data_IF_649962477667
#
_entry.id   IF_649962477667
#
_cell.length_a   1.000
_cell.length_b   1.000
_cell.length_c   1.000
_cell.angle_alpha   90.00
_cell.angle_beta   90.00
_cell.angle_gamma   90.00
#
_symmetry.space_group_name_H-M   'P 1'
#
loop_
_entity.id
_entity.type
_entity.pdbx_description
1 polymer ?
#
# COMPACT_ATOMS: atom_id res chain seq x y z
N UNK A 1 -52.83 -5.99 -66.10
CA UNK A 1 -51.52 -5.00 -67.15
C UNK A 1 -50.41 -4.58 -65.89
N UNK A 2 -49.55 -5.53 -66.99
CA UNK A 2 -49.22 -5.80 -67.74
C UNK A 2 -47.66 -6.43 -67.68
N UNK A 3 -46.97 -7.77 -67.69
CA UNK A 3 -45.78 -7.85 -67.28
C UNK A 3 -45.42 -7.67 -68.92
N UNK A 4 -43.78 -7.53 -68.54
CA UNK A 4 -42.69 -8.12 -69.44
C UNK A 4 -41.07 -7.50 -68.65
N UNK A 5 -40.52 -7.74 -69.81
CA UNK A 5 -39.16 -8.84 -69.59
C UNK A 5 -37.99 -9.30 -69.09
N UNK A 6 -37.39 -10.34 -69.09
CA UNK A 6 -36.27 -10.35 -68.70
C UNK A 6 -35.14 -9.87 -70.15
N UNK A 7 -33.82 -9.54 -69.67
CA UNK A 7 -33.00 -10.63 -70.10
C UNK A 7 -31.56 -9.07 -69.64
N UNK A 8 -30.38 -10.42 -69.08
CA UNK A 8 -28.89 -10.18 -69.12
C UNK A 8 -28.25 -8.83 -68.88
N UNK A 9 -27.43 -9.08 -67.70
CA UNK A 9 -25.66 -9.31 -68.44
C UNK A 9 -25.31 -9.58 -67.08
N UNK A 10 -24.21 -10.64 -67.15
CA UNK A 10 -23.52 -11.05 -66.25
C UNK A 10 -22.30 -9.97 -66.47
N UNK A 11 -21.74 -9.73 -65.19
CA UNK A 11 -20.69 -9.42 -65.10
C UNK A 11 -20.10 -9.82 -63.55
N UNK A 12 -18.93 -10.54 -64.19
CA UNK A 12 -18.11 -11.39 -63.21
C UNK A 12 -17.02 -10.38 -63.27
N UNK A 13 -16.84 -9.72 -61.56
CA UNK A 13 -16.02 -8.83 -60.82
C UNK A 13 -15.84 -9.66 -59.33
N UNK A 14 -14.34 -10.58 -59.82
CA UNK A 14 -13.74 -11.37 -58.41
C UNK A 14 -13.59 -10.43 -57.92
N UNK A 15 -13.10 -10.11 -56.62
CA UNK A 15 -12.97 -9.06 -55.38
C UNK A 15 -12.63 -10.53 -54.21
N UNK A 16 -11.32 -10.70 -53.67
CA UNK A 16 -11.16 -10.91 -52.76
C UNK A 16 -11.38 -11.37 -51.96
N UNK A 17 -11.12 -12.56 -50.61
CA UNK A 17 -11.35 -13.35 -49.34
C UNK A 17 -11.14 -12.47 -48.77
N UNK A 18 -11.67 -11.63 -47.93
CA UNK A 18 -11.16 -11.22 -46.48
C UNK A 18 -11.62 -12.14 -45.57
N UNK A 19 -10.91 -13.31 -45.15
CA UNK A 19 -10.71 -13.93 -44.31
C UNK A 19 -10.24 -13.05 -42.84
N UNK A 20 -11.09 -12.43 -41.62
CA UNK A 20 -10.45 -12.71 -40.55
C UNK A 20 -10.07 -13.52 -39.71
N UNK A 21 -8.95 -13.67 -39.42
CA UNK A 21 -8.32 -14.69 -38.38
C UNK A 21 -9.21 -14.07 -36.88
N UNK A 22 -10.18 -14.72 -36.85
CA UNK A 22 -10.74 -14.89 -34.57
C UNK A 22 -9.49 -15.04 -33.66
N UNK A 23 -8.48 -13.87 -33.84
CA UNK A 23 -7.03 -13.86 -33.06
C UNK A 23 -8.13 -14.27 -30.98
N UNK A 24 -7.37 -15.25 -30.93
CA UNK A 24 -7.95 -15.96 -29.52
C UNK A 24 -7.11 -15.22 -28.59
N UNK A 25 -7.54 -14.28 -28.02
CA UNK A 25 -7.00 -13.55 -26.89
C UNK A 25 -6.38 -14.66 -25.92
N UNK A 26 -5.19 -14.88 -26.04
CA UNK A 26 -3.92 -15.29 -24.64
C UNK A 26 -4.31 -14.22 -23.92
N UNK A 27 -5.03 -14.39 -22.66
CA UNK A 27 -5.08 -13.97 -21.39
C UNK A 27 -4.02 -14.61 -21.00
N UNK A 28 -2.92 -13.92 -20.14
CA UNK A 28 -1.44 -14.49 -19.80
C UNK A 28 -1.99 -14.26 -18.27
N UNK A 29 -1.82 -15.34 -17.43
CA UNK A 29 -2.30 -15.31 -16.11
C UNK A 29 -1.61 -14.16 -15.73
N UNK A 30 -2.22 -13.43 -14.73
CA UNK A 30 -1.30 -12.72 -13.58
C UNK A 30 -0.75 -12.96 -12.86
N UNK A 31 -0.04 -12.95 -12.82
CA UNK A 31 1.00 -13.19 -11.58
C UNK A 31 0.68 -12.70 -10.41
N UNK A 32 -0.30 -12.89 -9.28
CA UNK A 32 -0.68 -12.75 -8.15
C UNK A 32 0.55 -12.92 -7.04
N UNK A 33 0.82 -11.63 -6.42
CA UNK A 33 1.29 -12.00 -5.25
C UNK A 33 1.24 -12.82 -4.63
N UNK A 34 2.22 -13.51 -4.23
CA UNK A 34 2.04 -14.87 -3.28
C UNK A 34 1.71 -14.35 -2.08
N UNK A 35 0.67 -14.78 -1.19
CA UNK A 35 0.13 -14.58 0.03
C UNK A 35 1.43 -14.96 0.75
N UNK A 36 2.25 -14.24 1.27
CA UNK A 36 2.96 -14.94 2.34
C UNK A 36 2.31 -15.58 3.51
N UNK A 37 2.23 -16.44 3.99
CA UNK A 37 1.74 -17.17 5.31
C UNK A 37 2.44 -16.07 6.57
N UNK A 38 1.95 -14.78 7.36
CA UNK A 38 2.91 -14.34 8.21
C UNK A 38 3.40 -15.41 8.82
N UNK A 39 4.78 -15.60 9.45
CA UNK A 39 5.58 -16.92 10.69
C UNK A 39 4.71 -16.71 11.66
N UNK A 40 4.50 -16.90 12.50
CA UNK A 40 4.50 -16.91 14.39
C UNK A 40 5.45 -16.24 14.83
N UNK A 41 6.65 -15.98 13.67
CA UNK A 41 8.44 -15.59 14.11
C UNK A 41 8.66 -14.37 13.87
N UNK A 42 7.32 -13.35 13.11
CA UNK A 42 7.50 -12.24 12.70
C UNK A 42 7.40 -11.09 13.82
N UNK A 43 8.07 -10.42 14.14
CA UNK A 43 8.42 -9.43 14.87
C UNK A 43 6.54 -8.49 14.92
N UNK A 44 6.14 -7.89 15.98
CA UNK A 44 5.42 -7.80 16.28
C UNK A 44 5.55 -5.61 16.34
N UNK A 45 4.79 -5.48 16.30
CA UNK A 45 4.23 -3.86 16.07
C UNK A 45 3.76 -3.62 17.64
N UNK A 46 4.55 -2.87 18.77
CA UNK A 46 3.76 -2.49 19.68
C UNK A 46 2.89 -1.06 20.17
N UNK A 47 1.93 -1.24 20.30
CA UNK A 47 1.04 -0.29 20.07
C UNK A 47 0.93 1.05 21.61
N UNK A 48 0.72 1.77 21.82
CA UNK A 48 0.62 2.86 23.21
C UNK A 48 0.10 2.36 24.21
N UNK A 49 -1.16 1.41 24.31
CA UNK A 49 -1.57 0.25 25.06
C UNK A 49 -0.72 -0.74 25.59
N UNK A 50 -0.03 -1.02 24.94
CA UNK A 50 1.56 -2.16 25.12
C UNK A 50 1.20 -3.67 24.24
N UNK A 51 -0.08 -3.55 23.54
CA UNK A 51 -0.88 -4.38 22.71
C UNK A 51 0.32 -4.82 21.16
N UNK A 52 0.58 -6.17 20.57
CA UNK A 52 1.51 -6.24 19.57
C UNK A 52 0.52 -6.45 18.59
N UNK A 53 0.66 -5.67 17.88
CA UNK A 53 0.23 -5.32 16.23
C UNK A 53 1.00 -6.31 14.97
N UNK A 54 0.40 -7.06 14.18
CA UNK A 54 0.73 -7.30 12.79
C UNK A 54 0.28 -6.57 11.84
N UNK A 55 0.60 -5.93 10.76
CA UNK A 55 0.04 -5.44 10.04
C UNK A 55 -0.62 -4.36 10.45
N UNK A 56 -0.57 -3.17 11.38
CA UNK A 56 -1.99 -2.66 11.63
C UNK A 56 -2.15 -1.65 10.35
N UNK A 57 -3.45 -1.10 10.23
CA UNK A 57 -3.62 0.11 9.46
C UNK A 57 -4.12 1.21 9.82
N UNK A 58 -3.40 1.59 11.26
CA UNK A 58 -3.58 2.81 11.77
C UNK A 58 -2.19 2.96 12.85
N UNK A 59 -1.61 3.76 13.17
CA UNK A 59 -0.58 3.36 14.73
C UNK A 59 -0.31 5.25 15.26
N UNK A 60 -0.75 5.42 16.57
CA UNK A 60 -0.23 5.99 17.28
C UNK A 60 0.94 6.43 17.33
N UNK A 61 1.88 7.11 16.83
CA UNK A 61 3.36 7.69 16.80
C UNK A 61 3.58 8.43 18.52
N UNK A 62 2.26 9.62 18.87
CA UNK A 62 2.53 10.42 19.71
C UNK A 62 1.54 9.90 20.93
N UNK A 63 2.09 8.62 21.76
CA UNK A 63 1.19 7.80 22.53
C UNK A 63 0.60 8.95 23.59
N UNK A 64 1.59 10.00 24.01
CA UNK A 64 1.10 11.06 24.75
C UNK A 64 0.16 11.74 24.71
N UNK A 65 -0.16 12.39 24.10
CA UNK A 65 -1.32 13.46 23.12
C UNK A 65 -1.49 13.04 21.93
N UNK A 66 -1.48 11.76 21.13
CA UNK A 66 -2.23 11.60 19.64
C UNK A 66 -1.81 12.59 18.68
N UNK A 67 -0.98 13.74 19.27
CA UNK A 67 -1.03 14.57 17.80
C UNK A 67 -0.03 14.26 16.70
N UNK A 68 0.43 13.04 16.52
CA UNK A 68 0.86 12.61 15.08
C UNK A 68 0.62 11.07 14.94
N UNK A 69 0.05 10.87 14.06
CA UNK A 69 -0.63 9.77 13.76
C UNK A 69 -0.37 9.04 12.15
N UNK A 70 -0.22 7.39 12.09
CA UNK A 70 -0.36 7.15 10.95
C UNK A 70 -1.51 6.49 10.83
N UNK A 71 -2.60 7.02 9.41
CA UNK A 71 -3.62 6.40 9.14
C UNK A 71 -3.48 6.23 7.46
N UNK A 72 -4.45 4.81 7.00
CA UNK A 72 -4.41 4.13 6.15
C UNK A 72 -3.16 3.32 5.50
N UNK A 73 -2.44 3.12 6.44
CA UNK A 73 -1.26 1.91 6.78
C UNK A 73 -1.48 0.34 5.46
N UNK A 74 -0.59 0.19 4.43
CA UNK A 74 -0.55 -0.87 3.66
C UNK A 74 0.51 -1.10 3.57
N UNK A 75 0.72 -2.25 4.10
CA UNK A 75 1.93 -3.37 4.11
C UNK A 75 2.33 -4.47 2.96
N UNK A 76 2.66 -4.18 2.33
CA UNK A 76 3.73 -4.90 1.37
C UNK A 76 5.43 -5.80 1.48
N UNK A 77 5.51 -5.45 2.41
CA UNK A 77 6.39 -6.61 3.23
C UNK A 77 6.25 -6.73 4.51
N UNK A 78 6.67 -7.91 5.73
CA UNK A 78 6.22 -7.86 6.45
C UNK A 78 7.31 -9.20 7.07
N UNK A 79 8.39 -9.77 7.86
CA UNK A 79 9.18 -10.57 7.37
C UNK A 79 10.34 -10.22 9.16
N UNK A 80 11.30 -11.13 9.19
CA UNK A 80 11.53 -11.21 10.56
C UNK A 80 12.78 -10.31 10.49
N UNK A 81 13.00 -9.40 9.89
CA UNK A 81 14.07 -8.43 9.90
C UNK A 81 13.31 -7.10 10.07
N UNK A 82 12.26 -7.08 8.66
CA UNK A 82 11.77 -5.56 8.47
C UNK A 82 10.30 -5.77 8.00
N UNK A 83 9.54 -4.84 8.29
CA UNK A 83 8.32 -3.70 8.14
C UNK A 83 8.27 -2.89 6.91
N UNK A 84 7.47 -2.84 5.88
CA UNK A 84 7.65 -2.02 4.74
C UNK A 84 6.19 -2.12 4.46
N UNK A 85 6.00 -0.37 4.65
CA UNK A 85 4.82 -0.24 3.85
C UNK A 85 4.43 1.52 3.54
N UNK A 86 2.77 1.71 3.06
CA UNK A 86 2.86 3.22 3.24
C UNK A 86 1.53 3.23 3.62
N UNK A 87 1.46 4.93 4.10
CA UNK A 87 0.33 5.39 4.66
C UNK A 87 0.10 7.07 4.54
N UNK A 88 -0.42 7.61 5.73
CA UNK A 88 -0.17 9.00 5.61
C UNK A 88 -0.30 9.33 6.58
N UNK A 89 1.22 10.25 7.63
CA UNK A 89 0.51 10.35 9.01
C UNK A 89 0.14 12.34 8.90
N UNK A 90 -0.92 12.11 9.98
CA UNK A 90 -1.81 12.69 10.11
C UNK A 90 -1.10 13.31 11.27
N UNK A 91 -0.56 15.34 11.17
CA UNK A 91 0.15 15.50 12.26
C UNK A 91 -0.84 16.93 12.54
N UNK A 92 -0.94 17.13 14.21
CA UNK A 92 -1.36 18.25 14.50
C UNK A 92 -0.37 19.34 14.44
N UNK A 93 -0.82 20.97 13.68
CA UNK A 93 -0.45 21.97 13.81
C UNK A 93 -0.12 22.96 14.94
N UNK A 94 -1.20 21.93 16.37
CA UNK A 94 -1.49 22.49 17.73
C UNK A 94 -1.37 24.30 17.10
N UNK A 95 -1.81 25.01 17.01
CA UNK A 95 -1.94 26.22 16.81
C UNK A 95 -2.94 26.29 16.53
N UNK A 96 -3.74 27.21 18.48
CA UNK A 96 -2.66 27.94 18.85
C UNK A 96 -2.45 26.80 20.14
N UNK A 97 -2.79 26.04 20.24
CA UNK A 97 -2.72 25.05 21.30
C UNK A 97 -3.32 23.73 20.38
N UNK A 98 -2.84 22.32 20.66
CA UNK A 98 -3.52 20.89 20.48
C UNK A 98 -4.55 20.68 20.45
N UNK A 99 -5.40 21.13 21.22
CA UNK A 99 -6.91 20.41 21.16
C UNK A 99 -7.39 22.01 20.02
N UNK A 100 -7.13 22.99 20.00
CA UNK A 100 -7.61 23.78 19.17
C UNK A 100 -7.08 23.44 17.60
N UNK A 101 -5.61 22.90 17.49
CA UNK A 101 -5.33 22.97 16.33
C UNK A 101 -5.59 22.11 15.11
N UNK A 102 -5.32 21.86 14.06
CA UNK A 102 -6.01 21.33 12.90
C UNK A 102 -4.83 20.13 12.60
N UNK A 103 -5.34 19.21 11.70
CA UNK A 103 -4.92 18.16 11.44
C UNK A 103 -4.42 18.32 9.65
N UNK A 104 -2.90 18.14 9.35
CA UNK A 104 -2.48 18.06 8.47
C UNK A 104 -2.23 16.81 7.96
N UNK A 105 -2.00 16.04 6.58
CA UNK A 105 -1.69 14.90 6.29
C UNK A 105 -0.76 14.89 5.18
N UNK A 106 0.31 13.88 5.48
CA UNK A 106 1.00 13.93 4.46
C UNK A 106 1.52 12.41 4.29
N UNK A 107 1.68 12.40 3.08
CA UNK A 107 1.66 10.92 2.77
C UNK A 107 3.34 10.42 2.60
N UNK A 108 3.41 9.51 3.45
CA UNK A 108 4.82 8.74 3.90
C UNK A 108 4.88 7.13 3.63
N UNK A 109 6.14 6.55 3.24
CA UNK A 109 6.79 5.60 3.31
C UNK A 109 7.33 5.32 5.14
N UNK A 110 6.85 4.10 5.35
CA UNK A 110 7.24 3.17 6.72
C UNK A 110 8.01 2.25 6.32
N UNK A 111 9.04 2.19 7.36
CA UNK A 111 10.08 1.21 7.37
C UNK A 111 9.93 0.94 9.31
N UNK A 112 10.10 -0.26 9.94
CA UNK A 112 9.80 -0.74 11.07
C UNK A 112 10.64 -1.25 10.78
N UNK A 113 12.23 -1.46 11.69
CA UNK A 113 13.22 -2.50 11.85
C UNK A 113 13.70 -2.59 13.11
N UNK A 114 15.04 -3.26 13.62
CA UNK A 114 15.79 -3.44 14.57
C UNK A 114 14.57 -4.62 15.25
N UNK A 115 14.42 -5.72 14.78
CA UNK A 115 13.58 -6.38 16.00
C UNK A 115 14.48 -7.06 17.20
N UNK A 116 13.75 -7.32 18.27
CA UNK A 116 14.55 -7.80 19.58
C UNK A 116 14.66 -8.64 18.77
N UNK A 117 15.83 -9.37 18.97
CA UNK A 117 16.89 -10.92 18.98
C UNK A 117 16.16 -12.13 19.71
N UNK A 118 15.77 -13.31 18.68
CA UNK A 118 14.45 -14.34 19.06
C UNK A 118 15.53 -15.77 19.46
N UNK A 119 16.57 -15.23 19.82
CA UNK A 119 17.41 -16.91 20.30
C UNK A 119 17.25 -16.84 21.87
N UNK A 120 17.51 -15.69 22.61
CA UNK A 120 17.63 -16.07 24.34
C UNK A 120 16.86 -15.17 25.35
N UNK A 121 15.36 -14.14 24.27
CA UNK A 121 14.46 -13.94 24.86
C UNK A 121 13.41 -14.77 24.56
N UNK A 122 12.51 -14.94 25.86
CA UNK A 122 11.57 -15.32 26.54
C UNK A 122 10.29 -15.02 25.98
N UNK A 123 9.95 -13.65 25.31
CA UNK A 123 9.59 -12.99 24.59
C UNK A 123 9.17 -12.58 23.69
N UNK A 124 7.68 -12.34 23.04
CA UNK A 124 7.32 -11.72 21.64
C UNK A 124 8.37 -11.20 21.00
N UNK A 125 9.25 -11.31 19.88
CA UNK A 125 9.96 -10.38 18.78
C UNK A 125 8.93 -9.36 18.89
N UNK A 126 9.63 -7.71 18.73
CA UNK A 126 9.30 -6.42 18.21
C UNK A 126 10.01 -5.85 17.70
N UNK A 127 9.49 -4.91 16.52
CA UNK A 127 10.29 -3.68 16.27
C UNK A 127 10.56 -2.95 16.91
N UNK A 128 11.73 -2.44 17.75
CA UNK A 128 11.76 -1.55 18.21
C UNK A 128 12.17 0.09 17.90
N UNK A 129 12.48 -0.16 16.34
CA UNK A 129 12.11 1.43 15.90
C UNK A 129 11.64 1.39 13.89
N UNK A 130 10.96 2.82 14.01
CA UNK A 130 10.20 3.33 12.96
C UNK A 130 10.85 4.09 12.33
N UNK A 131 10.97 4.54 11.27
CA UNK A 131 11.22 5.46 9.99
C UNK A 131 10.23 5.71 8.85
N UNK A 132 9.69 7.19 8.97
CA UNK A 132 8.82 7.64 7.97
C UNK A 132 9.66 8.67 6.80
N UNK A 133 9.67 8.15 5.75
CA UNK A 133 9.88 8.96 4.98
C UNK A 133 9.00 9.85 3.67
N UNK A 134 8.95 11.17 3.64
CA UNK A 134 7.78 11.77 3.69
C UNK A 134 7.88 11.69 1.94
N UNK A 135 6.92 11.76 1.06
CA UNK A 135 6.63 11.49 -0.32
C UNK A 135 6.31 12.74 -1.18
N UNK A 136 5.77 13.54 -0.18
CA UNK A 136 5.25 14.81 -1.06
C UNK A 136 4.72 15.07 0.24
N UNK A 137 5.03 16.82 0.10
CA UNK A 137 4.75 17.60 1.88
C UNK A 137 5.67 17.06 3.00
N UNK A 138 5.53 18.04 3.74
CA UNK A 138 6.11 17.66 5.11
C UNK A 138 5.06 18.45 6.29
N UNK A 139 5.73 18.66 7.59
CA UNK A 139 5.18 19.25 8.81
C UNK A 139 6.34 20.15 8.82
N UNK A 140 6.08 21.14 8.80
CA UNK A 140 7.34 22.56 8.74
C UNK A 140 8.07 22.30 10.08
N UNK A 141 9.29 22.31 9.30
CA UNK A 141 10.73 22.13 10.19
C UNK A 141 11.30 20.69 9.90
N UNK A 142 10.56 20.04 9.80
CA UNK A 142 10.84 18.33 10.13
C UNK A 142 11.85 18.11 8.56
N UNK A 143 13.16 17.06 8.59
CA UNK A 143 13.27 16.94 7.63
C UNK A 143 12.62 15.56 6.80
N UNK A 144 13.08 15.40 5.59
CA UNK A 144 12.30 14.94 4.75
C UNK A 144 12.48 13.03 5.40
N UNK A 145 13.23 12.77 6.07
CA UNK A 145 13.08 11.47 6.84
C UNK A 145 13.51 11.41 7.66
N UNK A 146 12.34 10.74 8.96
CA UNK A 146 12.38 10.99 10.44
C UNK A 146 12.32 9.64 10.86
N UNK A 147 13.03 9.88 12.48
CA UNK A 147 13.17 8.30 12.64
C UNK A 147 13.01 8.54 14.02
N UNK A 148 11.75 7.31 14.80
CA UNK A 148 11.77 7.12 15.90
C UNK A 148 12.02 6.53 16.62
N UNK A 149 12.30 5.90 18.61
CA UNK A 149 12.04 4.61 18.70
C UNK A 149 10.71 3.77 19.37
N UNK A 150 10.47 3.20 18.76
CA UNK A 150 9.32 1.95 19.56
C UNK A 150 9.38 1.92 20.56
N UNK A 151 8.31 1.98 21.60
CA UNK A 151 7.86 1.29 22.76
C UNK A 151 8.20 -0.40 22.91
N UNK A 152 8.90 -1.09 23.72
CA UNK A 152 9.45 -2.38 23.79
C UNK A 152 11.06 -2.46 25.34
#
# INVERSE_FOLDING_TARGET
MGRNPMRAAVTLCAAAALAVPLGTASAAPSAQPAARTQQTQDPVLIDCSGQPQIGPAAYVLACGDGNSRLVSLRWFRWDPQAAVGRGTNAVNDCDPYCAAGAFHSYPVTVRLDMPTGGEQGTGQPHFTRITLTYTDGRPDGSPRTVTYPLPG
#
